data_IF_337243307038
#
_entry.id   IF_337243307038
#
_cell.length_a   1.000
_cell.length_b   1.000
_cell.length_c   1.000
_cell.angle_alpha   90.00
_cell.angle_beta   90.00
_cell.angle_gamma   90.00
#
_symmetry.space_group_name_H-M   'P 1'
#
loop_
_entity.id
_entity.type
_entity.pdbx_description
1 polymer ?
#
# COMPACT_ATOMS: atom_id res chain seq x y z
N UNK A 1 -13.03 -52.05 19.02
CA UNK A 1 -12.02 -51.26 19.07
C UNK A 1 -11.54 -50.13 17.61
N UNK A 2 -11.56 -49.56 17.33
CA UNK A 2 -11.56 -48.25 16.39
C UNK A 2 -11.96 -47.06 16.53
N UNK A 3 -11.64 -46.29 17.63
CA UNK A 3 -11.30 -44.82 16.96
C UNK A 3 -10.42 -43.93 15.79
N UNK A 4 -11.29 -43.57 15.06
CA UNK A 4 -11.04 -42.41 13.80
C UNK A 4 -11.37 -41.19 13.95
N UNK A 5 -10.41 -40.60 14.49
CA UNK A 5 -10.10 -38.97 14.31
C UNK A 5 -11.74 -38.04 14.17
N UNK A 6 -11.66 -37.26 14.95
CA UNK A 6 -12.11 -35.87 14.73
C UNK A 6 -11.29 -35.15 13.76
N UNK A 7 -11.56 -34.48 12.79
CA UNK A 7 -10.84 -33.43 11.91
C UNK A 7 -11.28 -32.34 12.70
N UNK A 8 -9.45 -31.82 13.12
CA UNK A 8 -9.83 -30.51 13.54
C UNK A 8 -9.91 -29.16 12.80
N UNK A 9 -10.95 -28.35 13.27
CA UNK A 9 -11.52 -27.19 11.80
C UNK A 9 -10.18 -25.72 12.07
N UNK A 10 -8.76 -26.31 12.57
CA UNK A 10 -7.89 -24.85 12.24
C UNK A 10 -7.31 -24.78 11.05
N UNK A 11 -7.65 -25.53 9.80
CA UNK A 11 -7.46 -25.50 8.21
C UNK A 11 -8.45 -24.99 7.12
N UNK A 12 -8.48 -23.47 7.70
CA UNK A 12 -9.07 -22.46 7.03
C UNK A 12 -8.32 -21.90 5.76
N UNK A 13 -7.96 -22.05 4.27
CA UNK A 13 -6.76 -21.22 3.52
C UNK A 13 -7.09 -20.00 3.76
N UNK A 14 -6.68 -19.15 4.14
CA UNK A 14 -6.49 -17.59 4.06
C UNK A 14 -6.66 -17.03 2.73
N UNK A 15 -7.80 -16.78 2.26
CA UNK A 15 -7.85 -16.45 1.00
C UNK A 15 -6.90 -14.86 0.72
N UNK A 16 -6.37 -16.10 -0.44
CA UNK A 16 -4.93 -14.79 -1.46
C UNK A 16 -6.76 -13.92 -1.98
N UNK A 17 -6.43 -12.48 -2.47
CA UNK A 17 -6.97 -11.63 -3.18
C UNK A 17 -6.62 -10.11 -3.70
N UNK A 18 -7.21 -9.53 -4.69
CA UNK A 18 -6.93 -7.97 -4.73
C UNK A 18 -7.13 -7.30 -3.75
N UNK A 19 -6.52 -6.72 -3.12
CA UNK A 19 -6.74 -5.55 -1.97
C UNK A 19 -6.59 -4.13 -2.86
N UNK A 20 -7.88 -3.68 -2.61
CA UNK A 20 -7.52 -1.80 -2.78
C UNK A 20 -6.45 -1.24 -1.70
N UNK A 21 -5.87 -0.98 -1.50
CA UNK A 21 -4.91 0.32 -0.50
C UNK A 21 -5.95 1.40 -0.75
N UNK A 22 -6.46 1.85 0.00
CA UNK A 22 -7.62 3.11 0.27
C UNK A 22 -5.75 4.05 0.50
N UNK A 23 -5.64 4.46 -0.32
CA UNK A 23 -4.46 5.76 0.04
C UNK A 23 -5.01 6.78 -0.07
N UNK A 24 -4.79 7.60 0.55
CA UNK A 24 -5.45 8.99 1.36
C UNK A 24 -4.79 10.10 0.64
N UNK A 25 -4.97 10.96 0.10
CA UNK A 25 -4.22 11.99 -0.89
C UNK A 25 -4.85 13.29 -1.17
N UNK A 26 -4.18 14.32 -0.14
CA UNK A 26 -4.63 15.38 0.63
C UNK A 26 -4.38 16.45 -0.81
N UNK A 27 -5.51 17.63 -0.83
CA UNK A 27 -5.86 18.56 -1.99
C UNK A 27 -6.38 20.20 -1.07
N UNK A 28 -5.69 20.56 -1.03
CA UNK A 28 -5.38 22.01 -0.76
C UNK A 28 -6.13 23.36 -1.77
N UNK A 29 -7.09 24.04 -1.45
CA UNK A 29 -8.16 24.99 -1.97
C UNK A 29 -7.15 26.21 -2.41
N UNK A 30 -7.44 26.06 -3.65
CA UNK A 30 -7.33 27.68 -4.81
C UNK A 30 -7.77 27.71 -5.92
N UNK A 31 -8.25 28.15 -6.89
CA UNK A 31 -9.17 28.11 -7.80
C UNK A 31 -7.61 27.63 -9.15
N UNK A 32 -7.69 26.99 -10.26
CA UNK A 32 -7.10 26.47 -11.59
C UNK A 32 -6.85 25.33 -12.01
N UNK A 33 -6.56 24.82 -13.49
CA UNK A 33 -6.46 23.33 -14.06
C UNK A 33 -5.60 23.20 -14.12
N UNK A 34 -4.86 22.23 -12.84
CA UNK A 34 -3.57 21.53 -12.91
C UNK A 34 -3.09 21.04 -11.79
N UNK A 35 -2.58 19.51 -12.05
CA UNK A 35 -1.94 18.46 -11.17
C UNK A 35 -1.83 18.97 -9.37
N UNK A 36 -2.34 17.77 -8.82
CA UNK A 36 -3.00 18.47 -7.43
C UNK A 36 -2.32 17.39 -6.49
N UNK A 37 -1.37 17.60 -5.26
CA UNK A 37 -0.62 16.84 -4.77
C UNK A 37 -0.69 17.42 -3.40
N UNK A 38 -0.94 16.67 -2.29
CA UNK A 38 -0.84 16.96 -0.25
C UNK A 38 0.16 16.21 -0.03
N UNK A 39 1.10 16.23 0.74
CA UNK A 39 1.79 15.74 1.60
C UNK A 39 1.60 16.29 2.85
N UNK A 40 1.58 15.01 4.04
CA UNK A 40 1.35 14.78 5.33
C UNK A 40 3.19 15.32 5.90
N UNK A 41 3.63 16.10 6.80
CA UNK A 41 4.45 16.38 7.62
C UNK A 41 5.09 18.03 7.16
N UNK A 42 5.04 18.89 8.20
CA UNK A 42 6.01 19.84 8.21
C UNK A 42 5.24 20.71 9.60
N UNK A 43 6.44 20.96 10.60
CA UNK A 43 6.88 21.89 11.76
C UNK A 43 5.73 21.57 12.60
N UNK A 44 6.00 20.84 13.57
CA UNK A 44 5.22 20.93 15.26
C UNK A 44 3.97 20.43 15.13
N UNK A 45 3.06 20.94 13.68
CA UNK A 45 1.38 20.72 13.36
C UNK A 45 1.56 19.11 12.63
N UNK A 46 1.19 18.18 13.23
CA UNK A 46 0.32 17.26 12.04
C UNK A 46 -0.90 16.94 11.70
N UNK A 47 -1.34 17.80 10.63
CA UNK A 47 -2.67 17.26 10.61
C UNK A 47 -2.90 16.44 8.83
N UNK A 48 -3.83 15.69 9.16
CA UNK A 48 -4.35 14.53 8.46
C UNK A 48 -5.04 15.03 7.27
N UNK A 49 -4.61 15.60 5.93
CA UNK A 49 -5.59 15.52 4.84
C UNK A 49 -6.07 14.50 4.08
N UNK A 50 -7.30 14.65 4.29
CA UNK A 50 -7.88 13.54 3.42
C UNK A 50 -8.33 13.72 1.92
N UNK A 51 -7.68 13.88 1.01
CA UNK A 51 -7.64 14.18 -0.54
C UNK A 51 -9.38 15.37 -0.61
N UNK A 52 -9.40 16.27 0.55
CA UNK A 52 -10.47 16.97 0.71
C UNK A 52 -11.35 16.11 0.96
N UNK A 53 -11.78 14.84 1.55
CA UNK A 53 -13.02 14.25 2.38
C UNK A 53 -12.90 14.62 3.57
N UNK A 54 -14.53 14.67 3.73
CA UNK A 54 -15.05 14.59 5.17
C UNK A 54 -14.53 13.81 6.19
N UNK A 55 -13.71 14.08 7.06
CA UNK A 55 -12.96 13.35 8.34
C UNK A 55 -14.54 12.98 9.20
N UNK A 56 -15.00 13.60 9.15
CA UNK A 56 -16.39 13.48 9.85
C UNK A 56 -16.75 11.71 8.99
N UNK A 57 -17.01 10.84 9.91
CA UNK A 57 -17.33 9.43 9.23
C UNK A 57 -16.50 8.74 9.04
N UNK A 58 -15.41 8.75 9.08
CA UNK A 58 -14.03 8.07 8.50
C UNK A 58 -13.82 7.15 9.59
N UNK A 59 -13.90 7.09 10.82
CA UNK A 59 -13.67 6.97 11.72
C UNK A 59 -14.33 5.58 12.17
N UNK A 60 -15.75 5.50 11.45
CA UNK A 60 -16.96 4.51 11.92
C UNK A 60 -16.35 3.56 10.74
N UNK A 61 -16.20 4.07 9.39
CA UNK A 61 -15.90 3.37 8.07
C UNK A 61 -14.83 2.35 8.39
N UNK A 62 -13.78 3.35 8.92
CA UNK A 62 -12.77 1.93 9.18
C UNK A 62 -12.93 0.82 10.38
N UNK A 63 -14.03 1.13 11.35
CA UNK A 63 -14.22 0.03 12.45
C UNK A 63 -15.31 -0.59 11.61
N UNK A 64 -16.29 -0.37 10.33
CA UNK A 64 -17.06 -1.09 9.54
C UNK A 64 -16.25 -1.76 8.45
N UNK A 65 -14.64 -1.35 7.98
CA UNK A 65 -14.22 -2.60 7.32
C UNK A 65 -13.43 -3.79 7.45
N UNK A 66 -12.92 -3.10 9.61
CA UNK A 66 -12.61 -4.00 10.26
C UNK A 66 -13.77 -4.90 11.05
N UNK A 67 -14.53 -4.92 10.67
CA UNK A 67 -15.67 -5.72 11.37
C UNK A 67 -15.95 -6.65 9.71
N UNK A 68 -15.39 -6.47 8.79
CA UNK A 68 -15.82 -7.11 7.23
C UNK A 68 -14.62 -8.33 7.25
N UNK A 69 -13.36 -8.10 8.42
CA UNK A 69 -12.04 -8.42 8.14
C UNK A 69 -11.25 -7.52 7.00
N UNK A 70 -11.22 -6.41 6.68
CA UNK A 70 -10.77 -5.58 5.64
C UNK A 70 -9.74 -4.50 6.36
N UNK A 71 -8.75 -5.00 6.31
CA UNK A 71 -7.31 -4.13 6.71
C UNK A 71 -7.75 -3.11 6.03
N UNK A 72 -7.51 -1.66 7.36
CA UNK A 72 -7.22 -0.66 6.92
C UNK A 72 -6.32 0.04 7.38
N UNK A 73 -5.48 0.76 6.64
CA UNK A 73 -4.03 1.01 6.14
C UNK A 73 -3.96 2.68 5.99
N UNK A 74 -2.98 3.65 6.63
CA UNK A 74 -2.63 5.31 6.19
C UNK A 74 -1.38 4.60 5.53
N UNK A 75 -1.80 5.65 4.50
CA UNK A 75 -0.24 5.56 3.60
C UNK A 75 0.28 7.11 4.17
N UNK A 76 1.61 7.00 4.32
CA UNK A 76 2.35 8.38 4.12
C UNK A 76 3.07 8.61 3.38
N UNK A 77 3.63 9.80 3.20
CA UNK A 77 4.01 10.67 1.85
C UNK A 77 3.33 11.13 1.33
N UNK A 78 3.34 10.67 -0.71
CA UNK A 78 1.98 10.46 -1.12
C UNK A 78 3.34 10.70 -2.49
N UNK A 79 2.77 11.46 -3.35
CA UNK A 79 3.39 11.64 -4.95
C UNK A 79 3.63 13.46 -4.93
N UNK A 80 3.21 14.06 -3.47
CA UNK A 80 4.15 15.39 -2.98
C UNK A 80 5.34 15.46 -3.03
N UNK A 81 6.19 16.43 -2.89
CA UNK A 81 7.69 16.86 -2.68
C UNK A 81 7.66 17.52 -0.83
N UNK A 82 6.94 17.64 -0.46
CA UNK A 82 6.40 18.48 1.10
C UNK A 82 7.17 17.66 2.10
N UNK A 83 7.49 16.16 2.19
CA UNK A 83 7.68 15.55 3.51
C UNK A 83 9.17 15.25 3.15
N UNK A 84 9.47 15.10 4.54
CA UNK A 84 11.65 14.30 4.30
C UNK A 84 11.59 13.82 6.02
N UNK A 85 12.24 12.96 6.43
CA UNK A 85 12.98 12.18 7.47
C UNK A 85 14.19 12.78 7.44
N UNK A 86 14.95 13.56 7.96
CA UNK A 86 16.81 14.01 7.80
C UNK A 86 17.26 13.12 9.24
N UNK A 87 16.11 13.39 9.81
CA UNK A 87 17.13 12.85 11.31
C UNK A 87 16.45 11.62 11.94
N UNK A 88 17.28 11.23 12.69
CA UNK A 88 16.48 9.62 13.81
C UNK A 88 15.73 10.39 14.48
N UNK A 89 15.88 11.76 15.40
CA UNK A 89 14.57 12.21 15.77
C UNK A 89 13.18 12.41 15.34
N UNK A 90 13.80 12.94 14.01
CA UNK A 90 12.13 13.09 13.37
C UNK A 90 11.49 11.60 12.71
N UNK A 91 12.58 10.91 12.60
CA UNK A 91 11.95 9.24 12.29
C UNK A 91 11.17 8.52 13.77
N UNK A 92 11.71 9.21 15.48
CA UNK A 92 11.14 9.04 16.21
C UNK A 92 9.72 9.41 16.70
N UNK A 93 10.11 11.21 16.05
CA UNK A 93 8.41 11.83 16.28
C UNK A 93 7.74 11.64 15.84
N UNK A 94 7.58 11.14 14.91
CA UNK A 94 6.96 10.92 13.24
C UNK A 94 6.13 9.57 13.52
N UNK A 95 6.88 8.60 14.21
CA UNK A 95 6.50 7.10 14.62
C UNK A 95 5.44 7.28 16.07
N UNK A 96 5.99 8.35 16.71
CA UNK A 96 5.07 8.34 17.90
C UNK A 96 4.19 9.12 17.64
N UNK A 97 3.92 10.29 16.81
CA UNK A 97 2.45 10.78 16.30
C UNK A 97 1.87 9.50 15.99
N UNK A 98 2.35 8.73 14.78
CA UNK A 98 1.29 8.00 14.07
C UNK A 98 1.04 6.89 15.11
N UNK A 99 1.34 6.25 15.98
CA UNK A 99 0.89 5.57 17.20
C UNK A 99 -0.08 6.06 17.93
N UNK A 100 0.15 7.34 18.48
CA UNK A 100 -1.36 7.62 19.13
C UNK A 100 -1.85 8.61 18.69
N UNK A 101 -1.90 9.00 17.04
CA UNK A 101 -2.74 9.37 16.55
C UNK A 101 -3.57 8.87 15.49
N UNK A 102 -3.12 7.80 15.15
CA UNK A 102 -4.08 6.52 14.47
C UNK A 102 -4.21 5.54 14.33
N UNK A 103 -2.89 4.69 15.45
CA UNK A 103 -2.89 3.41 15.56
C UNK A 103 -2.88 3.03 17.45
N UNK A 104 -2.64 2.20 17.90
CA UNK A 104 -3.36 1.62 19.30
C UNK A 104 -2.10 2.69 20.07
N UNK A 105 -1.87 3.68 19.90
CA UNK A 105 -1.79 4.59 21.08
C UNK A 105 -2.63 5.58 21.66
N UNK A 106 -2.53 6.14 22.77
CA UNK A 106 -3.21 7.34 22.99
C UNK A 106 -2.50 8.24 24.36
N UNK A 107 -2.27 9.59 23.41
CA UNK A 107 -1.20 10.24 24.40
C UNK A 107 -2.12 11.54 24.53
N UNK A 108 -2.64 11.82 26.14
CA UNK A 108 -3.07 13.36 26.41
C UNK A 108 -2.30 14.52 25.07
N UNK A 109 -3.37 15.38 24.76
CA UNK A 109 -2.54 16.48 23.65
C UNK A 109 -2.53 16.14 22.28
N UNK A 110 -2.44 14.45 21.65
CA UNK A 110 -2.34 13.95 20.86
C UNK A 110 -3.86 13.80 19.99
N UNK A 111 -3.89 15.06 19.03
CA UNK A 111 -5.56 15.03 18.09
C UNK A 111 -5.46 13.82 17.46
N UNK A 112 -6.82 12.81 17.37
CA UNK A 112 -6.96 11.99 16.95
C UNK A 112 -8.05 11.90 15.58
N UNK A 113 -7.14 12.14 14.16
CA UNK A 113 -8.38 12.44 13.37
C UNK A 113 -9.98 11.75 13.24
N UNK A 114 -9.47 10.39 13.39
CA UNK A 114 -10.72 9.34 13.26
C UNK A 114 -11.49 9.15 14.22
N UNK A 115 -11.37 9.57 15.22
CA UNK A 115 -11.72 9.55 16.82
C UNK A 115 -11.00 8.77 17.43
N UNK A 116 -12.21 7.36 18.06
CA UNK A 116 -11.57 6.25 18.42
C UNK A 116 -10.97 5.00 17.66
N UNK A 117 -11.41 5.17 16.23
CA UNK A 117 -10.61 4.31 14.89
C UNK A 117 -8.97 4.22 15.26
N UNK A 118 -8.53 2.86 15.21
CA UNK A 118 -7.21 2.77 14.84
C UNK A 118 -7.47 2.00 13.73
N UNK A 119 -6.43 2.70 12.63
CA UNK A 119 -5.69 1.78 11.68
C UNK A 119 -5.19 0.72 11.67
N UNK A 120 -5.04 -0.09 11.05
CA UNK A 120 -4.47 -1.57 11.49
C UNK A 120 -2.94 -1.30 10.85
N UNK A 121 -2.39 -0.55 9.89
CA UNK A 121 -0.85 -0.12 9.57
C UNK A 121 -0.48 1.12 8.94
N UNK A 122 0.80 0.63 8.95
CA UNK A 122 1.17 2.14 7.66
C UNK A 122 1.82 1.59 6.74
N UNK A 123 1.69 2.42 5.86
CA UNK A 123 1.95 2.54 4.30
C UNK A 123 2.95 3.28 4.12
N UNK A 124 4.37 2.87 3.50
CA UNK A 124 5.30 4.10 3.14
C UNK A 124 5.42 4.11 1.36
N UNK A 125 4.23 4.82 1.29
CA UNK A 125 4.70 5.48 -0.50
C UNK A 125 5.24 6.95 -0.30
N UNK A 126 6.50 6.54 -0.86
CA UNK A 126 7.84 7.58 -0.80
C UNK A 126 8.27 8.13 -2.30
N UNK A 127 7.36 8.22 -3.17
CA UNK A 127 7.34 8.98 -4.50
C UNK A 127 8.69 9.89 -4.72
N UNK A 128 8.60 10.86 -4.19
CA UNK A 128 8.87 12.05 -4.41
C UNK A 128 9.98 12.98 -3.57
N UNK A 129 9.49 12.65 -2.06
CA UNK A 129 10.68 12.98 -0.97
C UNK A 129 12.41 12.58 -1.01
N UNK A 130 12.75 13.85 -0.46
CA UNK A 130 14.32 13.34 -0.17
C UNK A 130 14.35 11.64 0.49
N UNK A 131 15.65 11.10 0.23
CA UNK A 131 16.02 10.39 0.84
C UNK A 131 16.41 10.74 2.28
N UNK A 132 16.01 9.85 3.16
CA UNK A 132 15.53 10.00 4.46
C UNK A 132 15.38 8.55 5.73
N UNK A 133 15.53 8.97 6.36
CA UNK A 133 16.12 7.91 7.77
C UNK A 133 14.68 6.95 7.68
N UNK A 134 14.04 6.12 6.65
CA UNK A 134 12.64 5.15 6.43
C UNK A 134 13.26 4.26 7.11
N UNK A 135 14.26 3.54 7.30
CA UNK A 135 14.27 2.53 8.00
C UNK A 135 14.56 2.73 9.08
N UNK A 136 14.63 4.25 10.31
CA UNK A 136 14.73 4.30 11.28
C UNK A 136 13.10 4.48 11.29
N UNK A 137 12.33 4.71 10.56
CA UNK A 137 11.15 5.11 10.55
C UNK A 137 10.31 3.64 10.87
N UNK A 138 10.39 3.13 10.50
CA UNK A 138 10.03 1.76 10.48
C UNK A 138 9.81 1.08 11.50
N UNK A 139 11.30 0.79 12.29
CA UNK A 139 11.58 -0.07 13.57
C UNK A 139 10.58 0.23 15.02
N UNK A 140 9.87 1.05 15.08
CA UNK A 140 9.18 1.92 16.49
C UNK A 140 7.86 0.77 16.00
N UNK A 141 7.12 1.29 14.76
CA UNK A 141 6.02 -0.06 14.34
C UNK A 141 6.19 -1.40 14.71
N UNK A 142 7.31 -1.81 14.72
CA UNK A 142 7.11 -3.01 14.95
C UNK A 142 7.31 -3.60 16.54
N UNK A 143 8.52 -2.69 17.20
CA UNK A 143 8.50 -2.54 18.50
C UNK A 143 7.13 -2.36 19.55
N UNK A 144 6.05 -1.45 18.61
CA UNK A 144 4.44 -1.34 18.98
C UNK A 144 4.07 -2.58 19.67
N UNK A 145 4.36 -3.41 18.65
CA UNK A 145 3.83 -5.00 18.23
C UNK A 145 3.82 -5.55 20.06
N UNK A 146 4.47 -5.24 20.61
CA UNK A 146 4.65 -5.52 22.31
C UNK A 146 3.40 -5.21 23.07
N UNK A 147 2.63 -4.46 22.50
CA UNK A 147 1.61 -4.11 23.25
C UNK A 147 0.19 -4.74 23.08
N UNK A 148 -0.04 -5.91 21.72
CA UNK A 148 -0.82 -6.58 21.33
C UNK A 148 -0.40 -7.93 21.61
N UNK A 149 -0.49 -8.24 22.93
CA UNK A 149 -0.84 -9.27 23.81
C UNK A 149 -0.78 -10.95 22.82
N UNK A 150 0.19 -11.45 22.03
CA UNK A 150 0.56 -12.47 20.91
C UNK A 150 -0.22 -11.85 19.98
N UNK A 151 -0.96 -11.28 19.30
CA UNK A 151 -1.11 -10.88 18.42
C UNK A 151 -0.42 -10.35 17.56
N UNK A 152 -0.51 -9.45 15.64
CA UNK A 152 0.49 -8.60 15.18
C UNK A 152 -0.61 -7.32 15.21
N UNK A 153 -0.07 -6.13 15.52
CA UNK A 153 -0.71 -5.17 15.92
C UNK A 153 -0.96 -4.53 14.46
N UNK A 154 0.35 -3.85 14.40
CA UNK A 154 0.54 -2.63 13.50
C UNK A 154 1.51 -3.76 12.33
N UNK A 155 0.97 -3.36 11.19
CA UNK A 155 1.29 -3.90 9.69
C UNK A 155 2.11 -2.87 9.33
N UNK A 156 3.33 -3.05 8.71
CA UNK A 156 4.12 -2.26 8.02
C UNK A 156 4.25 -2.47 6.79
N UNK A 157 3.80 -1.72 5.82
CA UNK A 157 3.84 -1.92 4.01
C UNK A 157 4.45 -0.72 3.37
N UNK A 158 4.92 -1.23 2.11
CA UNK A 158 6.09 0.29 1.65
C UNK A 158 5.28 -0.51 -0.24
N UNK A 159 5.06 0.71 -0.54
CA UNK A 159 4.79 0.85 -2.23
C UNK A 159 5.89 1.75 -2.78
N UNK A 160 6.67 0.94 -3.29
CA UNK A 160 8.11 1.54 -3.60
C UNK A 160 7.30 1.58 -5.56
N UNK A 161 8.20 2.23 -6.26
CA UNK A 161 8.62 2.25 -7.91
C UNK A 161 8.76 1.11 -8.98
N UNK A 162 8.68 0.42 -9.63
CA UNK A 162 8.89 -0.88 -10.14
C UNK A 162 10.54 -0.55 -10.41
N UNK A 163 11.40 0.24 -10.12
CA UNK A 163 12.73 0.57 -10.56
C UNK A 163 13.58 -0.52 -9.57
N UNK A 164 14.59 -1.11 -9.84
CA UNK A 164 14.90 -2.22 -9.04
C UNK A 164 16.41 -1.81 -8.62
N UNK A 165 17.07 -1.59 -7.12
CA UNK A 165 16.61 -1.28 -6.33
C UNK A 165 15.77 0.69 -6.10
N UNK A 166 14.93 0.25 -5.52
CA UNK A 166 13.78 1.63 -5.14
C UNK A 166 15.23 2.25 -4.13
N UNK A 167 15.48 3.38 -4.82
CA UNK A 167 16.56 3.90 -4.34
C UNK A 167 16.27 5.19 -3.09
N UNK A 168 14.60 5.46 -2.70
CA UNK A 168 14.52 5.80 -1.46
C UNK A 168 14.17 5.06 -0.50
N UNK A 169 13.94 3.80 -0.82
CA UNK A 169 13.29 2.65 0.28
C UNK A 169 14.06 1.46 0.40
N UNK A 170 14.91 1.42 -0.64
CA UNK A 170 15.98 -0.08 -0.09
C UNK A 170 16.19 0.01 1.16
N UNK A 171 16.95 1.16 1.82
CA UNK A 171 17.26 0.86 3.58
C UNK A 171 16.72 0.54 3.86
N UNK A 172 14.94 0.87 4.16
CA UNK A 172 14.10 0.87 4.79
C UNK A 172 13.32 -1.02 4.11
N UNK A 173 13.73 -1.18 2.84
CA UNK A 173 13.70 -2.49 3.14
C UNK A 173 14.34 -3.92 3.30
N UNK A 174 15.55 -3.20 3.14
CA UNK A 174 16.87 -3.97 4.05
C UNK A 174 16.59 -4.49 5.57
N UNK A 175 16.17 -3.31 6.21
CA UNK A 175 15.33 -3.97 7.68
C UNK A 175 14.54 -5.46 7.70
N UNK A 176 14.14 -5.18 6.76
CA UNK A 176 13.14 -6.78 6.56
C UNK A 176 11.87 -6.54 7.72
N UNK A 177 11.47 -5.51 7.76
CA UNK A 177 10.07 -5.15 8.38
C UNK A 177 9.01 -5.39 7.59
N UNK A 178 9.14 -5.00 6.35
CA UNK A 178 7.84 -5.26 5.77
C UNK A 178 7.16 -6.21 5.25
N UNK A 179 6.01 -6.44 6.08
CA UNK A 179 4.97 -7.32 5.60
C UNK A 179 4.43 -7.37 3.97
N UNK A 180 4.16 -6.23 3.58
CA UNK A 180 3.82 -6.62 2.29
C UNK A 180 4.60 -5.52 1.25
N UNK A 181 5.13 -5.68 0.13
CA UNK A 181 5.64 -4.89 -0.75
C UNK A 181 4.89 -4.80 -2.04
N UNK A 182 4.10 -3.65 -2.21
CA UNK A 182 3.16 -3.07 -3.26
C UNK A 182 4.13 -2.45 -4.48
N UNK A 183 4.63 -3.42 -5.10
CA UNK A 183 5.67 -2.62 -6.48
C UNK A 183 4.48 -2.12 -7.25
N UNK A 184 4.95 -0.80 -7.54
CA UNK A 184 4.07 0.25 -8.44
C UNK A 184 4.90 -0.08 -9.93
N UNK A 185 3.92 -0.72 -10.86
CA UNK A 185 4.36 -1.39 -12.20
C UNK A 185 3.50 -0.09 -13.02
N UNK A 186 3.26 0.83 -12.75
CA UNK A 186 2.37 1.85 -13.14
C UNK A 186 3.28 3.55 -12.90
N UNK A 187 3.16 4.62 -13.69
CA UNK A 187 3.35 5.93 -13.70
C UNK A 187 4.33 5.58 -14.70
N UNK A 188 5.80 6.68 -14.89
CA UNK A 188 6.57 6.94 -16.17
C UNK A 188 7.64 6.26 -16.33
N UNK A 189 7.90 4.77 -15.57
CA UNK A 189 9.45 4.43 -15.38
C UNK A 189 9.15 3.34 -16.72
N UNK A 190 10.13 3.57 -18.07
CA UNK A 190 9.77 2.88 -19.33
C UNK A 190 10.37 1.71 -19.29
N UNK A 191 11.14 1.47 -18.16
CA UNK A 191 11.97 0.06 -18.10
C UNK A 191 10.93 -0.96 -17.18
N UNK A 192 10.14 -0.60 -16.67
CA UNK A 192 9.16 -1.52 -15.77
C UNK A 192 7.55 -1.33 -15.85
N UNK A 193 7.33 -0.06 -16.04
CA UNK A 193 5.71 0.30 -15.65
C UNK A 193 5.22 -0.37 -17.06
N UNK A 194 4.29 -1.39 -16.64
CA UNK A 194 3.29 -1.69 -17.91
C UNK A 194 3.21 -0.85 -19.24
N UNK A 195 2.68 0.34 -18.84
CA UNK A 195 1.56 1.40 -19.71
C UNK A 195 2.67 2.39 -20.27
N UNK A 196 3.74 2.34 -20.44
CA UNK A 196 5.10 3.68 -20.66
C UNK A 196 6.48 2.99 -21.46
N UNK A 197 6.05 1.46 -22.04
CA UNK A 197 6.92 0.31 -23.02
C UNK A 197 7.22 -0.46 -22.45
N UNK A 198 7.41 -0.58 -21.34
CA UNK A 198 8.12 -2.51 -20.72
C UNK A 198 7.03 -3.42 -20.97
N UNK A 199 5.80 -3.22 -21.28
CA UNK A 199 4.93 -4.45 -21.62
C UNK A 199 4.85 -5.33 -20.32
N UNK A 200 4.22 -6.62 -20.70
CA UNK A 200 4.55 -7.61 -19.75
C UNK A 200 5.89 -8.07 -19.30
N UNK A 201 6.90 -8.03 -20.62
CA UNK A 201 8.02 -8.60 -20.37
C UNK A 201 9.25 -7.82 -19.49
N UNK A 202 9.19 -6.56 -19.35
CA UNK A 202 9.56 -5.93 -18.75
C UNK A 202 9.42 -5.77 -16.82
N UNK A 203 7.74 -5.77 -16.92
CA UNK A 203 7.13 -6.20 -15.83
C UNK A 203 7.44 -7.44 -14.85
N UNK A 204 7.67 -8.44 -15.88
CA UNK A 204 8.47 -9.59 -15.37
C UNK A 204 9.57 -9.74 -14.77
N UNK A 205 10.15 -9.01 -15.69
CA UNK A 205 11.90 -9.13 -15.37
C UNK A 205 11.71 -8.52 -13.84
N UNK A 206 11.46 -7.13 -14.16
CA UNK A 206 11.13 -6.03 -12.68
C UNK A 206 10.97 -6.72 -11.53
N UNK A 207 9.77 -7.45 -11.74
CA UNK A 207 9.50 -8.40 -10.77
C UNK A 207 10.21 -9.62 -10.07
N UNK A 208 10.47 -10.61 -10.71
CA UNK A 208 11.41 -11.27 -10.31
C UNK A 208 12.97 -10.95 -9.44
N UNK A 209 13.37 -9.63 -9.71
CA UNK A 209 14.12 -9.00 -8.88
C UNK A 209 13.59 -8.66 -7.40
N UNK A 210 12.14 -8.10 -7.22
CA UNK A 210 11.57 -7.51 -6.14
C UNK A 210 10.77 -9.09 -5.48
N UNK A 211 10.75 -10.15 -5.93
CA UNK A 211 10.37 -11.07 -5.14
C UNK A 211 11.52 -12.21 -4.85
N UNK A 212 12.57 -12.02 -5.23
CA UNK A 212 13.58 -12.72 -5.22
C UNK A 212 14.79 -11.95 -4.11
N UNK A 213 14.75 -10.67 -4.16
CA UNK A 213 15.32 -9.95 -2.83
C UNK A 213 14.74 -10.43 -1.78
N UNK A 214 13.11 -10.40 -1.52
CA UNK A 214 12.60 -10.04 -0.30
C UNK A 214 11.94 -11.35 -0.18
N UNK A 215 12.42 -12.54 -0.14
CA UNK A 215 11.39 -13.73 0.44
C UNK A 215 10.58 -13.70 1.70
N UNK A 216 10.73 -13.09 2.61
CA UNK A 216 10.76 -12.96 3.61
C UNK A 216 9.11 -11.88 3.81
N UNK A 217 9.16 -11.40 2.73
CA UNK A 217 7.77 -10.58 2.56
C UNK A 217 6.94 -10.63 1.74
N UNK A 218 5.16 -10.83 1.41
CA UNK A 218 4.79 -10.87 0.43
C UNK A 218 4.65 -9.83 -0.79
N UNK A 219 4.98 -9.70 -1.99
CA UNK A 219 4.90 -9.00 -2.88
C UNK A 219 3.94 -8.89 -3.55
N UNK A 220 3.67 -7.36 -3.71
CA UNK A 220 2.09 -7.63 -4.41
C UNK A 220 2.65 -6.70 -6.16
N UNK A 221 1.88 -7.10 -7.30
CA UNK A 221 1.44 -6.78 -8.21
C UNK A 221 0.60 -5.29 -8.47
N UNK A 222 1.29 -4.36 -8.36
CA UNK A 222 0.96 -2.69 -8.25
C UNK A 222 0.35 -2.20 -9.61
N UNK A 223 -0.93 -2.23 -10.13
CA UNK A 223 -1.36 -1.65 -11.51
C UNK A 223 -2.00 -0.61 -11.36
N UNK A 224 -2.04 0.64 -12.32
CA UNK A 224 -3.32 0.94 -12.24
C UNK A 224 -4.68 0.48 -12.98
N UNK A 225 -6.08 0.78 -12.72
CA UNK A 225 -7.11 -0.15 -12.93
C UNK A 225 -7.47 -0.28 -14.64
N UNK A 226 -7.28 -1.41 -14.71
CA UNK A 226 -7.63 -1.78 -16.26
C UNK A 226 -9.01 -1.21 -16.63
N UNK A 227 -9.79 -0.56 -17.92
CA UNK A 227 -10.86 -0.99 -17.95
C UNK A 227 -11.26 -1.84 -19.18
N UNK A 228 -12.35 -2.58 -18.18
CA UNK A 228 -12.97 -3.73 -18.86
C UNK A 228 -13.97 -3.33 -20.42
N UNK A 229 -14.01 -3.96 -21.18
CA UNK A 229 -14.64 -3.55 -22.34
C UNK A 229 -13.88 -2.86 -23.59
N UNK A 230 -13.10 -2.05 -23.31
CA UNK A 230 -12.34 -1.01 -24.36
C UNK A 230 -11.53 -1.77 -25.54
N UNK A 231 -11.58 -1.60 -26.39
CA UNK A 231 -10.98 -2.11 -27.88
C UNK A 231 -9.18 -2.25 -27.78
N UNK A 232 -8.43 -2.94 -28.16
CA UNK A 232 -7.05 -3.09 -28.13
C UNK A 232 -6.55 -1.57 -28.76
N UNK A 233 -6.27 -0.98 -28.80
CA UNK A 233 -5.47 0.28 -29.73
C UNK A 233 -6.57 1.57 -28.91
N UNK A 234 -7.47 1.60 -27.93
CA UNK A 234 -8.27 2.92 -28.25
C UNK A 234 -7.24 3.78 -27.26
N UNK A 235 -7.52 4.93 -28.10
CA UNK A 235 -6.77 5.86 -27.23
C UNK A 235 -7.24 7.00 -25.83
N UNK A 236 -7.07 7.09 -25.02
CA UNK A 236 -7.41 6.82 -23.63
C UNK A 236 -6.97 6.14 -22.17
N UNK A 237 -7.21 6.19 -21.06
CA UNK A 237 -6.85 6.03 -19.42
C UNK A 237 -6.35 4.19 -19.25
N UNK A 238 -6.29 3.65 -20.36
CA UNK A 238 -5.83 2.27 -20.17
C UNK A 238 -4.46 1.86 -19.95
N UNK A 239 -3.93 2.02 -18.67
CA UNK A 239 -2.66 1.25 -18.93
C UNK A 239 -2.40 -0.14 -18.31
N UNK A 240 -3.16 -0.43 -18.57
CA UNK A 240 -3.40 -2.50 -18.47
C UNK A 240 -4.47 -3.18 -19.33
N UNK A 241 -4.36 -4.05 -20.75
CA UNK A 241 -5.18 -4.50 -21.20
C UNK A 241 -4.96 -6.16 -20.47
N UNK A 242 -6.69 -6.23 -19.89
CA UNK A 242 -6.97 -7.19 -19.02
C UNK A 242 -6.66 -8.37 -19.81
N UNK A 243 -6.65 -8.75 -20.84
CA UNK A 243 -6.34 -10.50 -21.54
C UNK A 243 -4.47 -10.42 -21.61
N UNK A 244 -3.48 -9.61 -21.66
CA UNK A 244 -2.73 -9.82 -21.50
C UNK A 244 -1.51 -9.72 -20.01
N UNK A 245 -3.15 -8.95 -18.93
CA UNK A 245 -2.51 -9.52 -17.55
C UNK A 245 -2.63 -10.88 -17.22
N UNK A 246 -3.99 -11.68 -17.98
CA UNK A 246 -4.54 -12.90 -17.19
C UNK A 246 -3.88 -14.05 -17.62
N UNK A 247 -3.54 -13.74 -19.58
CA UNK A 247 -2.92 -15.11 -19.78
C UNK A 247 -1.13 -14.89 -19.81
N UNK A 248 -0.49 -13.55 -19.67
CA UNK A 248 1.07 -13.82 -19.69
C UNK A 248 1.31 -12.93 -18.56
N UNK A 249 0.95 -11.86 -18.01
CA UNK A 249 1.38 -11.95 -16.54
C UNK A 249 1.58 -12.25 -15.48
N UNK A 250 0.21 -12.46 -15.22
CA UNK A 250 -0.39 -13.27 -13.86
C UNK A 250 0.28 -14.82 -13.85
N UNK A 251 0.52 -15.31 -14.75
CA UNK A 251 1.00 -17.04 -14.45
C UNK A 251 2.73 -16.80 -14.33
N UNK A 252 3.35 -16.00 -14.73
CA UNK A 252 4.79 -15.48 -14.25
C UNK A 252 4.77 -15.20 -13.39
N UNK A 253 3.99 -13.96 -12.81
CA UNK A 253 4.39 -13.13 -10.99
C UNK A 253 3.90 -14.40 -10.32
N UNK A 254 2.92 -15.14 -10.04
CA UNK A 254 2.00 -16.83 -9.53
C UNK A 254 2.74 -17.30 -8.96
N UNK A 255 3.95 -17.90 -10.48
CA UNK A 255 5.07 -18.57 -10.11
C UNK A 255 5.77 -18.03 -8.68
N UNK A 256 6.06 -16.77 -7.77
CA UNK A 256 6.87 -16.81 -6.93
C UNK A 256 6.15 -17.39 -5.65
N UNK A 257 7.08 -17.71 -4.83
CA UNK A 257 6.20 -18.22 -3.13
C UNK A 257 6.02 -17.14 -2.26
N UNK A 258 6.41 -16.19 -2.96
CA UNK A 258 6.07 -14.83 -1.84
C UNK A 258 5.44 -14.43 -2.90
N UNK A 259 4.38 -14.38 -3.52
CA UNK A 259 3.04 -13.84 -4.33
C UNK A 259 2.10 -13.18 -3.55
N UNK A 260 1.56 -12.53 -3.07
CA UNK A 260 0.53 -11.49 -2.30
C UNK A 260 -0.46 -11.57 -2.76
N UNK A 261 -0.81 -11.21 -4.53
CA UNK A 261 -1.63 -10.95 -4.89
C UNK A 261 -1.39 -9.31 -5.65
N UNK A 262 -2.48 -8.94 -5.57
CA UNK A 262 -2.53 -7.42 -6.53
C UNK A 262 -2.79 -6.33 -5.72
N UNK A 263 -2.21 -5.09 -5.89
CA UNK A 263 -2.42 -3.80 -5.32
C UNK A 263 -3.42 -2.76 -6.68
N UNK A 264 -4.05 -2.14 -6.73
CA UNK A 264 -5.04 -1.43 -7.54
C UNK A 264 -4.69 -0.35 -6.88
N UNK A 265 -4.22 0.90 -8.20
CA UNK A 265 -4.04 2.58 -8.02
C UNK A 265 -5.23 3.30 -8.74
N UNK A 266 -6.20 3.76 -8.22
CA UNK A 266 -6.90 3.95 -6.70
C UNK A 266 -8.60 3.59 -7.08
N UNK A 267 -8.99 3.86 -5.88
CA UNK A 267 -10.66 3.42 -5.58
C UNK A 267 -11.16 4.03 -6.37
N UNK A 268 -11.14 5.19 -6.72
CA UNK A 268 -11.74 6.85 -8.11
C UNK A 268 -11.84 5.66 -8.94
N UNK A 269 -10.97 5.41 -9.78
CA UNK A 269 -10.72 4.66 -10.70
C UNK A 269 -11.46 3.56 -11.14
N UNK A 270 -10.78 2.74 -10.39
CA UNK A 270 -11.06 1.27 -9.99
C UNK A 270 -13.01 1.73 -9.84
N UNK A 271 -13.56 2.12 -9.11
CA UNK A 271 -15.57 2.55 -9.35
C UNK A 271 -15.28 3.01 -10.64
N UNK A 272 -14.81 3.50 -11.50
CA UNK A 272 -15.02 4.22 -12.79
C UNK A 272 -15.33 3.06 -13.71
N UNK A 273 -14.03 1.94 -13.95
CA UNK A 273 -13.67 1.17 -14.68
C UNK A 273 -13.75 -0.73 -14.22
N UNK A 274 -13.96 -0.55 -13.05
CA UNK A 274 -15.18 -2.30 -12.56
C UNK A 274 -13.38 -3.21 -12.49
N UNK A 275 -12.61 -2.19 -12.43
CA UNK A 275 -11.51 -3.04 -12.99
C UNK A 275 -10.96 -4.13 -11.84
N UNK A 276 -11.13 -4.32 -10.51
CA UNK A 276 -10.86 -5.01 -9.70
C UNK A 276 -12.32 -6.22 -9.54
N UNK A 277 -13.32 -5.87 -10.15
CA UNK A 277 -13.67 -7.22 -9.99
C UNK A 277 -13.69 -7.97 -11.16
N UNK A 278 -13.39 -7.72 -12.05
CA UNK A 278 -12.27 -8.89 -12.86
C UNK A 278 -11.10 -9.31 -12.23
N UNK A 279 -10.10 -8.55 -11.88
CA UNK A 279 -9.05 -9.15 -11.23
C UNK A 279 -8.58 -9.73 -10.12
N UNK A 280 -10.10 -10.18 -9.05
CA UNK A 280 -10.25 -10.36 -8.13
C UNK A 280 -11.00 -11.99 -7.96
N UNK A 281 -11.27 -12.12 -9.25
CA UNK A 281 -11.20 -13.80 -9.79
C UNK A 281 -9.52 -14.36 -10.02
N UNK A 282 -8.90 -14.17 -10.10
CA UNK A 282 -7.55 -14.12 -10.86
C UNK A 282 -6.56 -13.75 -9.88
N UNK A 283 -6.09 -13.24 -8.60
CA UNK A 283 -5.40 -12.73 -7.75
C UNK A 283 -5.46 -13.69 -6.55
#
# INVERSE_FOLDING_TARGET
MGLGNHGDPSQEPRGRGAFSSVGLAGRGLETEPGWWGGGVFGHDRYWGDLSGHPLAGVGADIKRCQSWNILVLLSIGGPGNDYSIPSSKSAADVADNLWNAHLGGRRRGVFRPFGDAAVDGIDFYIDRGRPGRYDELARPFNGYNRFYRGWKGVRVIVTPRCGFPDARLDGALRTGLFERIHVRFYGNDTRCAYGTGAGTWGVAEAWRKWAARYPGSEVYLGLAPAESGVPEGAQGTVAVYLKYLYYDLLPKVQEAENYGGVMVWDRFSNKKTRGSTVVKGWA
#
